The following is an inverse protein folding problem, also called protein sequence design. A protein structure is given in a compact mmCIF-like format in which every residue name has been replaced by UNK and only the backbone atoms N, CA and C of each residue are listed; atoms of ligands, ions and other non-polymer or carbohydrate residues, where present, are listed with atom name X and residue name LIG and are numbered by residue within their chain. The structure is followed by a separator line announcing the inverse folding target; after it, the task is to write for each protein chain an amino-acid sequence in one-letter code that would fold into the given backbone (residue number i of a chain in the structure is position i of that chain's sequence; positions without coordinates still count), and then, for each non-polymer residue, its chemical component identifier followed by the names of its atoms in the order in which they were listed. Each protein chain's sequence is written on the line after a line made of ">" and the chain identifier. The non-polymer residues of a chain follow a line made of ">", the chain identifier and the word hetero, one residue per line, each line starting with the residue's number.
data_IF_268531333671
#
_entry.id   IF_268531333671
#
_cell.length_a   1.000
_cell.length_b   1.000
_cell.length_c   1.000
_cell.angle_alpha   90.00
_cell.angle_beta   90.00
_cell.angle_gamma   90.00
#
_symmetry.space_group_name_H-M   'P 1'
#
loop_
_entity.id
_entity.type
_entity.pdbx_description
1 polymer ?
#
# COMPACT_ATOMS: atom_id res chain seq x y z
N UNK A 1 -13.49 7.55 8.12
CA UNK A 1 -12.69 8.48 8.61
C UNK A 1 -11.90 9.14 7.45
N UNK A 2 -12.16 9.94 6.82
CA UNK A 2 -11.62 10.56 5.64
C UNK A 2 -10.08 11.51 6.00
N UNK A 3 -8.95 11.09 5.36
CA UNK A 3 -7.72 11.95 4.94
C UNK A 3 -7.28 12.74 4.47
N UNK A 4 -6.29 13.25 4.57
CA UNK A 4 -5.64 14.40 3.53
C UNK A 4 -4.27 13.91 4.11
N UNK A 5 -3.20 13.44 2.74
CA UNK A 5 -1.93 13.29 3.36
C UNK A 5 -0.70 14.02 2.43
N UNK A 6 0.25 14.12 3.23
CA UNK A 6 1.48 14.90 2.36
C UNK A 6 2.40 14.06 2.12
N UNK A 7 3.56 13.98 0.95
CA UNK A 7 4.24 13.37 0.88
C UNK A 7 4.25 11.75 1.01
N UNK A 8 3.37 11.44 0.68
CA UNK A 8 2.75 9.83 0.52
C UNK A 8 3.88 8.70 -0.42
N UNK A 9 4.06 7.67 0.46
CA UNK A 9 4.54 6.41 -0.40
C UNK A 9 3.62 5.34 -0.40
N UNK A 10 2.59 5.21 -1.73
CA UNK A 10 2.16 4.63 -1.56
C UNK A 10 2.61 3.00 -2.21
N UNK A 11 2.01 2.05 -1.67
CA UNK A 11 2.52 0.72 -2.45
C UNK A 11 1.36 -0.55 -2.45
N UNK A 12 1.58 -0.84 -3.39
CA UNK A 12 0.64 -2.40 -4.15
C UNK A 12 0.97 -3.08 -4.16
N UNK A 13 0.73 -4.43 -3.20
CA UNK A 13 1.16 -5.43 -3.52
C UNK A 13 -0.37 -6.39 -4.32
N UNK A 14 0.70 -7.27 -5.55
CA UNK A 14 -0.32 -8.18 -6.00
C UNK A 14 0.04 -9.57 -6.08
N UNK A 15 -0.68 -10.72 -5.87
CA UNK A 15 -0.01 -11.98 -6.34
C UNK A 15 -0.58 -12.39 -6.94
N UNK A 16 0.29 -13.00 -8.12
CA UNK A 16 -0.27 -13.63 -8.98
C UNK A 16 0.43 -14.94 -8.81
N UNK A 17 -0.93 -16.24 -9.46
CA UNK A 17 -0.34 -17.63 -9.38
C UNK A 17 0.19 -18.55 -10.43
N UNK A 18 1.56 -18.63 -10.30
CA UNK A 18 1.69 -19.53 -12.06
C UNK A 18 0.85 -20.75 -12.11
N UNK A 19 0.09 -20.53 -13.50
CA UNK A 19 -0.58 -21.84 -13.60
C UNK A 19 -0.21 -23.44 -13.95
N UNK A 20 1.65 -23.22 -14.03
CA UNK A 20 2.43 -24.24 -14.33
C UNK A 20 2.62 -24.74 -12.82
N UNK A 21 3.81 -23.99 -12.24
CA UNK A 21 4.40 -24.31 -11.45
C UNK A 21 3.31 -24.52 -9.93
N UNK A 22 2.08 -23.39 -9.85
CA UNK A 22 1.46 -23.61 -8.63
C UNK A 22 2.42 -22.34 -8.04
N UNK A 23 3.25 -21.57 -8.41
CA UNK A 23 3.89 -21.04 -7.07
C UNK A 23 3.76 -19.68 -7.22
N UNK A 24 2.89 -18.90 -6.49
CA UNK A 24 2.59 -17.45 -5.58
C UNK A 24 4.21 -16.58 -5.76
N UNK A 25 3.78 -15.94 -7.18
CA UNK A 25 5.27 -14.69 -7.50
C UNK A 25 4.02 -13.41 -6.60
N UNK A 26 4.50 -12.83 -5.86
CA UNK A 26 4.46 -11.67 -5.06
C UNK A 26 5.38 -9.75 -5.82
N UNK A 27 4.45 -9.08 -5.90
CA UNK A 27 4.70 -7.97 -6.92
C UNK A 27 4.25 -7.16 -6.13
N UNK A 28 5.56 -6.03 -6.10
CA UNK A 28 5.20 -4.37 -5.47
C UNK A 28 4.97 -3.49 -6.55
N UNK A 29 4.47 -2.72 -6.55
CA UNK A 29 4.65 -1.58 -7.06
C UNK A 29 4.78 -0.01 -5.96
N UNK A 30 5.35 0.83 -6.06
CA UNK A 30 5.78 1.61 -5.17
C UNK A 30 5.11 3.38 -6.45
N UNK A 31 4.73 3.96 -5.67
CA UNK A 31 4.36 5.17 -6.15
C UNK A 31 4.39 6.89 -5.17
N UNK A 32 5.38 7.59 -5.29
CA UNK A 32 5.70 8.85 -4.39
C UNK A 32 4.69 9.98 -4.82
N UNK A 33 3.77 10.17 -4.15
CA UNK A 33 2.10 11.57 -3.97
C UNK A 33 2.35 12.65 -3.32
N UNK A 34 2.48 13.52 -3.66
CA UNK A 34 2.92 14.69 -2.93
C UNK A 34 1.65 15.19 -2.20
N UNK A 35 0.24 14.73 -2.28
CA UNK A 35 -0.87 15.12 -1.85
C UNK A 35 -2.06 13.94 -1.87
N UNK A 36 -2.51 13.64 -1.25
CA UNK A 36 -3.48 12.43 -1.57
C UNK A 36 -5.10 12.61 -0.58
N UNK A 37 -5.98 12.92 -1.38
CA UNK A 37 -7.14 12.64 -0.36
C UNK A 37 -7.66 10.95 -0.23
N UNK A 38 -7.90 10.06 1.04
CA UNK A 38 -8.12 9.05 1.45
C UNK A 38 -9.53 9.03 1.94
N UNK A 39 -10.60 8.37 0.92
CA UNK A 39 -11.97 8.16 1.85
C UNK A 39 -11.63 7.10 2.92
N UNK A 40 -12.73 7.22 3.75
CA UNK A 40 -12.37 6.56 4.81
C UNK A 40 -12.64 5.40 5.45
N UNK A 41 -13.25 4.62 4.07
CA UNK A 41 -14.71 3.27 3.85
C UNK A 41 -13.42 2.25 4.08
N UNK A 42 -12.22 2.15 2.96
CA UNK A 42 -11.25 1.89 2.88
C UNK A 42 -9.95 1.69 4.06
N UNK A 43 -10.01 2.09 4.76
CA UNK A 43 -8.77 2.18 5.80
C UNK A 43 -9.66 1.13 6.87
N UNK A 44 -8.48 0.28 6.95
CA UNK A 44 -8.78 -1.10 7.84
C UNK A 44 -7.74 -0.83 9.29
N UNK A 45 -6.88 -0.18 9.04
CA UNK A 45 -5.76 -0.04 10.54
C UNK A 45 -5.01 1.39 9.95
N UNK A 46 -4.62 2.34 11.12
CA UNK A 46 -4.14 3.01 10.93
C UNK A 46 -2.93 3.15 12.48
N UNK A 47 -1.48 2.90 11.78
CA UNK A 47 -0.10 2.97 13.02
C UNK A 47 0.77 4.11 12.56
N UNK A 48 1.84 4.21 13.78
CA UNK A 48 3.00 5.23 13.42
C UNK A 48 3.52 4.02 12.11
N UNK A 49 4.40 5.11 11.85
CA UNK A 49 5.68 4.50 11.16
C UNK A 49 6.41 3.74 12.30
N UNK A 50 7.33 2.41 11.91
CA UNK A 50 8.71 2.35 12.88
C UNK A 50 9.27 3.44 13.07
N UNK A 51 9.53 3.54 14.67
CA UNK A 51 10.51 4.58 15.16
C UNK A 51 12.11 3.54 14.78
N UNK A 52 12.63 4.61 13.52
CA UNK A 52 14.17 3.75 13.44
C UNK A 52 15.08 4.77 14.89
N UNK A 53 15.22 4.05 15.98
CA UNK A 53 16.19 4.41 16.82
C UNK A 53 17.62 4.63 16.66
#
# INVERSE_FOLDING_TARGET
>A
MNMILSNVEETVTTSEVDEESFEEIYRQTKRTIPMLYVRGDSVILVSPPVRAT
#
